data_IF_643619973203
#
_entry.id   IF_643619973203
#
_cell.length_a   1.000
_cell.length_b   1.000
_cell.length_c   1.000
_cell.angle_alpha   90.00
_cell.angle_beta   90.00
_cell.angle_gamma   90.00
#
_symmetry.space_group_name_H-M   'P 1'
#
loop_
_entity.id
_entity.type
_entity.pdbx_description
1 polymer ?
#
# COMPACT_ATOMS: atom_id res chain seq x y z
N UNK A 1 -2.78 10.38 3.14
CA UNK A 1 -3.36 9.87 4.03
C UNK A 1 -3.78 9.72 3.46
N UNK A 2 -5.12 8.96 2.64
CA UNK A 2 -6.89 9.15 2.27
C UNK A 2 -7.43 8.26 3.27
N UNK A 3 -8.61 8.16 3.52
CA UNK A 3 -9.95 7.28 4.28
C UNK A 3 -10.40 7.12 2.98
N UNK A 4 -10.71 5.73 3.46
CA UNK A 4 -12.20 4.96 2.98
C UNK A 4 -13.33 4.14 3.92
N UNK A 5 -13.62 4.64 4.09
CA UNK A 5 -15.39 4.29 5.04
C UNK A 5 -16.75 3.09 4.15
N UNK A 6 -16.54 2.09 4.21
CA UNK A 6 -17.61 1.05 3.86
C UNK A 6 -18.48 1.04 4.43
N UNK A 7 -19.72 1.32 3.87
CA UNK A 7 -21.14 1.08 4.18
C UNK A 7 -22.17 0.16 3.85
N UNK A 8 -23.01 -0.74 4.69
CA UNK A 8 -23.43 -1.27 4.62
C UNK A 8 -24.79 -1.48 4.09
N UNK A 9 -25.43 -0.03 4.20
CA UNK A 9 -27.15 0.21 4.55
C UNK A 9 -27.20 1.09 3.49
N UNK A 10 -28.14 0.30 2.79
CA UNK A 10 -29.44 0.68 1.55
C UNK A 10 -29.56 2.10 1.75
N UNK A 11 -29.10 2.76 0.57
CA UNK A 11 -29.29 4.13 0.69
C UNK A 11 -28.40 4.80 1.05
N UNK A 12 -27.25 4.26 1.44
CA UNK A 12 -25.64 4.77 2.09
C UNK A 12 -24.57 4.76 1.14
N UNK A 13 -24.11 5.60 0.80
CA UNK A 13 -22.79 5.27 -0.14
C UNK A 13 -21.18 5.18 0.97
N UNK A 14 -20.53 4.19 0.22
CA UNK A 14 -19.29 4.33 1.28
C UNK A 14 -18.98 6.38 1.22
N UNK A 15 -17.91 6.34 2.22
CA UNK A 15 -17.18 7.80 2.37
C UNK A 15 -16.10 7.41 2.02
N UNK A 16 -15.42 8.70 1.23
CA UNK A 16 -13.96 8.95 1.19
C UNK A 16 -13.99 9.78 1.64
N UNK A 17 -12.49 10.10 2.34
CA UNK A 17 -12.10 11.42 3.27
C UNK A 17 -10.70 11.94 2.40
N UNK A 18 -10.23 12.98 1.88
CA UNK A 18 -9.16 13.53 1.75
C UNK A 18 -8.47 14.06 2.65
N UNK A 19 -6.97 13.47 2.57
CA UNK A 19 -6.03 13.76 3.71
C UNK A 19 -5.45 14.93 3.64
N UNK A 20 -5.73 15.56 4.03
CA UNK A 20 -5.11 17.44 4.30
C UNK A 20 -3.28 17.44 4.52
N UNK A 21 -2.79 16.34 4.83
CA UNK A 21 -1.17 16.30 5.05
C UNK A 21 -0.95 16.69 6.58
N UNK A 22 -2.19 17.42 7.51
CA UNK A 22 -1.77 17.66 8.93
C UNK A 22 -2.60 17.18 9.60
N UNK A 23 -2.64 15.58 9.10
CA UNK A 23 -3.46 14.50 10.34
C UNK A 23 -4.96 15.36 10.11
N UNK A 24 -5.69 15.99 9.37
CA UNK A 24 -6.45 15.99 9.27
C UNK A 24 -7.35 15.44 7.83
N UNK A 25 -8.65 15.43 7.97
CA UNK A 25 -9.44 15.20 6.87
C UNK A 25 -10.78 15.80 5.93
N UNK A 26 -10.96 15.66 4.94
CA UNK A 26 -12.37 16.25 4.09
C UNK A 26 -12.83 15.23 3.36
N UNK A 27 -14.34 15.34 3.91
CA UNK A 27 -15.16 14.19 2.99
C UNK A 27 -15.33 14.84 1.89
N UNK A 28 -15.07 13.80 0.54
CA UNK A 28 -14.81 14.33 -0.92
C UNK A 28 -15.53 12.91 -1.81
N UNK A 29 -16.21 11.98 -1.34
CA UNK A 29 -16.89 10.82 -1.39
C UNK A 29 -17.29 11.24 -3.30
N UNK A 30 -17.79 12.73 -3.53
CA UNK A 30 -18.81 12.53 -4.79
C UNK A 30 -17.76 12.65 -5.81
N UNK A 31 -16.82 14.10 -5.29
CA UNK A 31 -15.65 14.33 -6.46
C UNK A 31 -14.70 13.06 -6.71
N UNK A 32 -14.36 12.45 -5.72
CA UNK A 32 -13.37 10.97 -6.06
C UNK A 32 -14.41 10.17 -6.88
N UNK A 33 -16.12 9.97 -6.52
CA UNK A 33 -16.43 9.09 -7.72
C UNK A 33 -17.03 7.64 -6.71
N UNK A 34 -16.62 8.22 -5.83
CA UNK A 34 -16.31 6.79 -4.78
C UNK A 34 -18.14 6.90 -4.16
N UNK A 35 -19.10 6.18 -5.06
CA UNK A 35 -20.77 6.11 -4.37
C UNK A 35 -21.00 4.81 -4.40
N UNK A 36 -20.44 3.89 -4.40
CA UNK A 36 -20.48 2.75 -4.41
C UNK A 36 -21.74 2.61 -2.84
N UNK A 37 -23.24 1.87 -2.96
CA UNK A 37 -23.88 1.68 -1.83
C UNK A 37 -24.02 0.45 -1.76
N UNK A 38 -24.11 -0.02 -0.13
CA UNK A 38 -24.19 -1.49 0.02
C UNK A 38 -23.00 -2.02 -0.16
N UNK A 39 -21.40 -1.68 -0.18
CA UNK A 39 -20.09 -1.87 0.10
C UNK A 39 -19.81 -2.65 1.03
N UNK A 40 -20.19 -3.96 1.29
CA UNK A 40 -19.54 -4.88 1.79
C UNK A 40 -18.24 -5.20 2.31
N UNK A 41 -17.05 -5.01 1.31
CA UNK A 41 -15.97 -5.38 1.49
C UNK A 41 -15.18 -3.74 0.70
N UNK A 42 -13.68 -3.57 0.73
CA UNK A 42 -13.16 -2.93 -0.12
C UNK A 42 -11.73 -3.92 -0.36
N UNK A 43 -11.19 -3.69 -0.99
CA UNK A 43 -9.72 -3.87 -0.91
C UNK A 43 -8.95 -2.78 -1.90
N UNK A 44 -7.37 -2.90 -1.52
CA UNK A 44 -6.58 -1.51 -2.24
C UNK A 44 -5.33 -2.44 -2.78
N UNK A 45 -5.28 -2.30 -4.11
CA UNK A 45 -4.44 -2.31 -4.74
C UNK A 45 -3.90 -1.03 -6.40
N UNK A 46 -2.28 -1.43 -6.63
CA UNK A 46 -2.43 -1.14 -7.80
C UNK A 46 -2.40 -1.85 -8.69
N UNK A 47 -3.78 -1.89 -8.90
CA UNK A 47 -4.25 -3.41 -10.32
C UNK A 47 -3.56 -2.89 -11.18
N UNK A 48 -3.41 -2.06 -12.12
CA UNK A 48 -2.91 -2.06 -13.53
C UNK A 48 -1.43 -1.90 -13.30
N UNK A 49 -0.51 -1.64 -12.39
CA UNK A 49 0.81 -1.71 -12.18
C UNK A 49 1.39 -0.23 -12.57
N UNK A 50 0.90 0.58 -12.23
CA UNK A 50 1.06 1.93 -12.86
C UNK A 50 1.77 3.37 -11.77
N UNK A 51 1.44 2.35 -10.64
CA UNK A 51 2.51 2.87 -9.37
C UNK A 51 1.05 4.10 -8.52
N UNK A 52 0.38 4.27 -8.76
CA UNK A 52 -1.21 4.19 -7.98
C UNK A 52 -1.91 3.39 -7.63
N UNK A 53 -2.41 3.52 -6.24
CA UNK A 53 -3.28 2.95 -5.43
C UNK A 53 -4.38 2.96 -6.01
N UNK A 54 -5.39 2.08 -6.43
CA UNK A 54 -6.72 1.62 -6.87
C UNK A 54 -7.48 1.16 -5.40
N UNK A 55 -8.75 1.26 -5.80
CA UNK A 55 -9.89 0.88 -5.09
C UNK A 55 -10.69 -0.23 -5.68
N UNK A 56 -11.34 -1.28 -5.15
CA UNK A 56 -11.83 -2.23 -5.46
C UNK A 56 -13.21 -2.09 -4.75
N UNK A 57 -14.41 -1.73 -5.07
CA UNK A 57 -15.68 -2.37 -4.02
C UNK A 57 -16.72 -2.16 -4.91
N UNK A 58 -16.95 -3.76 -5.24
CA UNK A 58 -17.81 -4.06 -6.08
C UNK A 58 -17.38 -3.61 -7.77
N UNK A 59 -16.71 -2.29 -7.96
CA UNK A 59 -15.95 -2.23 -8.79
C UNK A 59 -14.90 -1.73 -8.96
N UNK A 60 -13.59 -1.67 -9.55
CA UNK A 60 -12.59 -1.01 -9.77
C UNK A 60 -12.78 0.29 -9.91
N UNK A 61 -12.32 1.01 -8.81
CA UNK A 61 -12.08 2.43 -9.26
C UNK A 61 -10.63 3.08 -9.56
N UNK A 62 -9.90 3.45 -10.94
CA UNK A 62 -8.78 3.50 -11.12
C UNK A 62 -8.62 4.97 -10.44
N UNK A 63 -7.56 5.17 -9.80
CA UNK A 63 -6.77 6.11 -9.27
C UNK A 63 -5.82 6.61 -10.32
N UNK A 64 -6.34 7.48 -11.52
CA UNK A 64 -5.33 7.97 -12.48
C UNK A 64 -4.41 9.37 -12.13
N UNK A 65 -3.63 9.46 -11.27
CA UNK A 65 -2.60 10.63 -11.16
C UNK A 65 -2.07 11.12 -12.15
N UNK A 66 -2.08 12.46 -12.77
CA UNK A 66 -1.29 12.70 -14.05
C UNK A 66 -0.15 13.10 -13.29
N UNK A 67 1.15 12.59 -14.32
CA UNK A 67 2.24 12.59 -14.32
C UNK A 67 2.98 13.52 -13.32
N UNK A 68 2.63 14.91 -14.15
CA UNK A 68 2.82 16.04 -13.32
C UNK A 68 2.61 16.51 -11.93
N UNK A 69 1.32 15.31 -11.12
CA UNK A 69 1.46 15.00 -9.94
C UNK A 69 1.48 13.92 -8.94
N UNK A 70 2.34 12.76 -9.99
CA UNK A 70 2.99 11.69 -9.28
C UNK A 70 4.10 11.67 -8.99
N UNK A 71 3.88 11.88 -7.26
CA UNK A 71 5.17 11.43 -6.33
C UNK A 71 5.79 9.94 -6.79
N UNK A 72 7.25 9.88 -6.40
CA UNK A 72 7.80 8.78 -6.14
C UNK A 72 7.18 7.64 -5.50
N UNK A 73 7.23 6.51 -5.94
CA UNK A 73 6.46 5.45 -5.02
C UNK A 73 7.44 4.06 -4.73
N UNK A 74 7.02 2.94 -3.55
CA UNK A 74 7.70 1.95 -3.64
C UNK A 74 6.72 0.95 -3.32
N UNK A 75 6.78 -0.43 -3.61
CA UNK A 75 5.79 -1.75 -3.47
C UNK A 75 7.14 -2.70 -2.12
N UNK A 76 6.70 -2.98 -1.93
CA UNK A 76 7.38 -4.48 -0.74
C UNK A 76 6.57 -5.65 -0.42
N UNK A 77 7.02 -6.68 -1.15
CA UNK A 77 6.18 -7.41 -1.08
C UNK A 77 6.98 -8.52 0.04
N UNK A 78 6.73 -8.85 1.26
CA UNK A 78 7.49 -9.73 2.36
C UNK A 78 7.21 -11.01 2.16
N UNK A 79 7.98 -12.14 2.03
CA UNK A 79 8.09 -13.55 2.17
C UNK A 79 8.50 -14.06 3.41
N UNK A 80 7.41 -14.97 4.44
CA UNK A 80 8.31 -15.25 5.39
C UNK A 80 8.94 -16.49 4.71
N UNK A 81 10.31 -16.94 5.94
CA UNK A 81 10.77 -18.46 5.84
C UNK A 81 10.52 -19.31 6.95
N UNK A 82 10.45 -18.69 8.04
CA UNK A 82 10.43 -18.95 9.37
C UNK A 82 8.97 -18.69 9.71
N UNK A 83 8.63 -17.39 9.58
CA UNK A 83 7.25 -16.89 9.78
C UNK A 83 6.81 -17.31 8.69
N UNK A 84 5.10 -17.33 9.25
CA UNK A 84 3.75 -18.04 7.45
C UNK A 84 4.65 -17.13 6.20
N UNK A 85 3.96 -18.23 5.31
CA UNK A 85 4.62 -17.90 3.73
C UNK A 85 4.34 -16.94 3.36
N UNK A 86 2.93 -16.03 3.78
CA UNK A 86 2.34 -14.47 3.15
C UNK A 86 2.63 -13.39 3.99
N UNK A 87 3.79 -13.80 5.48
CA UNK A 87 4.36 -12.82 6.56
C UNK A 87 3.36 -12.11 6.56
N UNK A 88 2.23 -12.91 7.16
CA UNK A 88 0.75 -11.75 7.67
C UNK A 88 1.45 -11.82 9.37
N UNK A 89 1.31 -10.40 9.42
CA UNK A 89 1.85 -9.94 10.66
C UNK A 89 3.19 -9.00 10.72
N UNK A 90 3.94 -9.18 10.13
CA UNK A 90 4.81 -8.49 9.88
C UNK A 90 4.77 -6.77 9.47
N UNK A 91 5.61 -6.39 10.53
CA UNK A 91 5.74 -4.96 9.82
C UNK A 91 6.86 -4.14 9.98
N UNK A 92 6.35 -3.33 8.30
CA UNK A 92 7.53 -3.00 7.17
C UNK A 92 7.56 -1.71 7.48
N UNK A 93 9.02 -1.36 7.34
CA UNK A 93 9.17 -0.02 7.26
C UNK A 93 10.19 0.28 6.19
N UNK A 94 10.39 1.57 5.67
CA UNK A 94 11.12 2.43 4.20
C UNK A 94 11.12 3.60 5.13
N UNK A 95 12.22 4.23 4.87
CA UNK A 95 13.13 5.06 5.21
C UNK A 95 13.64 6.22 4.16
N UNK A 96 13.15 6.60 4.12
CA UNK A 96 13.66 8.23 2.71
C UNK A 96 14.25 9.33 3.90
N UNK A 97 15.78 9.63 3.68
CA UNK A 97 16.16 10.78 5.11
C UNK A 97 16.26 10.59 6.27
N UNK A 98 15.07 11.58 6.44
CA UNK A 98 14.91 11.73 8.49
C UNK A 98 13.65 11.42 8.10
N UNK A 99 12.29 10.51 7.05
CA UNK A 99 11.12 9.79 7.31
C UNK A 99 11.02 8.86 6.76
N UNK A 100 10.28 7.71 7.92
CA UNK A 100 10.22 6.62 8.04
C UNK A 100 8.93 6.40 7.94
N UNK A 101 8.19 5.75 6.99
CA UNK A 101 6.75 5.05 6.84
C UNK A 101 6.95 3.56 7.10
N UNK A 102 5.73 3.49 7.93
CA UNK A 102 4.97 1.87 7.99
C UNK A 102 4.03 1.05 7.72
N UNK A 103 4.19 -0.26 7.20
CA UNK A 103 2.87 -1.08 6.88
C UNK A 103 2.90 -1.92 7.54
N UNK A 104 1.67 -2.64 7.81
CA UNK A 104 1.79 -3.85 7.99
C UNK A 104 1.10 -5.27 7.08
N UNK A 105 1.56 -6.18 6.75
CA UNK A 105 1.08 -6.84 5.84
C UNK A 105 -0.10 -7.75 6.95
N UNK A 106 -1.59 -7.54 6.27
CA UNK A 106 -2.44 -8.11 6.60
C UNK A 106 -2.94 -8.88 5.91
N UNK A 107 -3.88 -9.89 6.45
CA UNK A 107 -4.77 -10.99 5.87
C UNK A 107 -5.57 -10.84 5.90
N UNK A 108 -6.49 -10.13 5.27
CA UNK A 108 -8.03 -9.66 5.19
C UNK A 108 -8.49 -7.67 5.89
N UNK A 109 -9.76 -7.34 5.16
CA UNK A 109 -9.81 -6.04 5.43
C UNK A 109 -11.44 -6.16 5.00
N UNK A 110 -12.03 -5.43 6.16
CA UNK A 110 -13.82 -5.21 5.53
C UNK A 110 -14.14 -6.86 6.04
N UNK A 111 -15.23 -6.86 5.43
CA UNK A 111 -16.00 -8.42 5.21
C UNK A 111 -15.80 -8.80 3.76
N UNK A 112 -14.93 -9.80 3.73
CA UNK A 112 -14.70 -10.70 2.70
C UNK A 112 -13.87 -10.07 1.82
N UNK A 113 -12.88 -8.79 2.52
CA UNK A 113 -11.34 -8.75 1.38
C UNK A 113 -10.45 -8.76 1.89
N UNK A 114 -9.38 -8.31 1.19
CA UNK A 114 -7.99 -8.38 1.14
C UNK A 114 -7.28 -7.22 0.18
N UNK A 115 -6.56 -6.39 1.02
CA UNK A 115 -5.87 -5.68 0.24
C UNK A 115 -4.93 -6.31 -0.45
N UNK A 116 -3.76 -5.75 -1.30
CA UNK A 116 -3.03 -6.55 -1.76
C UNK A 116 -1.74 -6.98 -1.19
N UNK A 117 -1.00 -7.98 -1.02
CA UNK A 117 0.29 -8.11 -0.08
C UNK A 117 1.68 -7.46 -0.81
N UNK A 118 1.41 -6.54 -2.02
CA UNK A 118 2.01 -5.15 -2.01
C UNK A 118 1.59 -4.14 -1.15
N UNK A 119 2.76 -4.09 0.00
CA UNK A 119 3.14 -2.68 0.40
C UNK A 119 2.99 -1.57 -0.27
N UNK A 120 2.01 -0.52 -0.32
CA UNK A 120 2.52 0.82 -1.27
C UNK A 120 2.88 1.85 -0.42
N UNK A 121 4.14 2.50 -0.81
CA UNK A 121 4.87 3.54 0.15
C UNK A 121 5.05 4.53 -0.87
N UNK A 122 4.17 5.42 -0.92
CA UNK A 122 4.31 6.65 -1.66
C UNK A 122 5.46 7.69 -0.55
N UNK A 123 6.44 7.86 -1.88
CA UNK A 123 7.87 8.71 -1.23
C UNK A 123 7.70 9.83 -1.75
N UNK A 124 6.58 10.72 -2.02
CA UNK A 124 6.57 12.15 -2.27
C UNK A 124 7.88 11.98 -3.12
N UNK A 125 8.80 13.16 -3.35
CA UNK A 125 9.94 13.78 -3.66
C UNK A 125 11.12 12.96 -3.64
N UNK A 126 11.40 11.79 -3.01
CA UNK A 126 12.35 11.12 -2.81
C UNK A 126 12.82 10.31 -3.77
N UNK A 127 13.67 9.84 -4.76
CA UNK A 127 14.90 9.46 -5.48
C UNK A 127 14.87 8.57 -5.34
N UNK A 128 15.31 8.09 -3.73
CA UNK A 128 15.83 6.34 -3.26
C UNK A 128 15.28 6.39 -2.16
N UNK A 129 15.50 5.13 -1.80
CA UNK A 129 15.16 4.34 -0.27
C UNK A 129 16.39 4.25 0.69
N UNK A 130 16.52 4.13 1.47
CA UNK A 130 17.91 4.27 2.32
C UNK A 130 17.55 3.38 2.83
N UNK A 131 16.64 2.99 3.60
CA UNK A 131 16.66 1.42 4.43
C UNK A 131 15.30 0.92 4.16
N UNK A 132 14.66 -0.89 4.06
CA UNK A 132 13.94 -1.25 4.52
C UNK A 132 14.15 -2.22 5.24
N UNK A 133 13.12 -2.15 6.52
CA UNK A 133 13.39 -3.07 7.70
C UNK A 133 12.20 -3.70 7.58
N UNK A 134 12.04 -5.16 8.12
CA UNK A 134 10.84 -6.19 8.14
C UNK A 134 10.55 -6.55 9.55
N UNK A 135 10.19 -6.96 10.64
CA UNK A 135 9.86 -6.73 12.10
C UNK A 135 8.64 -8.30 11.89
N UNK A 136 8.99 -9.29 11.81
CA UNK A 136 8.12 -10.66 11.70
C UNK A 136 7.30 -11.16 12.79
N UNK A 137 6.53 -11.72 12.67
CA UNK A 137 5.59 -11.95 14.37
C UNK A 137 6.63 -13.32 14.44
N UNK A 138 7.01 -12.75 16.11
CA UNK A 138 8.20 -13.16 16.75
C UNK A 138 9.45 -12.34 16.98
N UNK A 139 8.82 -11.11 16.88
CA UNK A 139 9.75 -9.77 17.02
C UNK A 139 10.91 -10.04 16.38
N UNK A 140 11.40 -10.87 15.51
CA UNK A 140 12.85 -10.79 15.26
C UNK A 140 12.61 -9.84 14.11
N UNK A 141 13.74 -9.49 13.35
CA UNK A 141 13.92 -8.19 12.18
C UNK A 141 15.35 -8.15 11.49
N UNK A 142 14.86 -8.60 10.01
CA UNK A 142 15.65 -8.27 9.33
C UNK A 142 15.53 -6.88 8.73
N UNK A 143 17.01 -6.20 8.46
CA UNK A 143 17.13 -5.00 7.77
C UNK A 143 17.73 -4.69 6.73
N UNK A 144 17.19 -4.48 5.63
CA UNK A 144 18.31 -4.49 4.30
C UNK A 144 18.87 -2.27 3.79
N UNK A 145 19.71 -2.51 4.26
CA UNK A 145 20.38 -0.92 3.64
C UNK A 145 20.48 -0.50 2.19
N UNK A 146 19.96 0.65 1.81
CA UNK A 146 20.27 1.25 0.58
C UNK A 146 21.39 1.70 -0.24
N UNK A 147 21.49 2.07 -0.90
CA UNK A 147 19.87 2.89 -1.84
C UNK A 147 19.52 1.83 -2.89
N UNK A 148 18.14 1.98 -2.42
CA UNK A 148 17.58 1.06 -3.35
C UNK A 148 16.76 2.14 -4.42
N UNK A 149 16.77 2.04 -5.25
CA UNK A 149 15.85 2.91 -6.55
C UNK A 149 14.78 3.11 -5.99
N UNK A 150 13.72 3.83 -6.47
CA UNK A 150 12.02 4.37 -6.37
C UNK A 150 11.47 3.69 -7.70
N UNK A 151 10.23 3.48 -7.67
CA UNK A 151 8.98 3.24 -9.13
C UNK A 151 9.16 2.05 -9.32
N UNK A 152 9.52 0.88 -8.00
CA UNK A 152 9.37 -0.26 -8.61
C UNK A 152 8.72 -1.20 -7.33
N UNK A 153 8.50 -2.04 -7.76
CA UNK A 153 7.91 -3.61 -6.71
C UNK A 153 9.51 -4.30 -6.24
N UNK A 154 9.57 -4.52 -4.78
CA UNK A 154 10.66 -5.20 -4.38
C UNK A 154 10.18 -6.82 -3.69
N UNK A 155 10.56 -7.63 -4.08
CA UNK A 155 10.76 -8.42 -3.25
C UNK A 155 11.39 -9.15 -1.99
N UNK A 156 11.34 -9.25 -0.92
CA UNK A 156 12.16 -8.92 0.32
C UNK A 156 11.15 -10.44 0.91
N UNK A 157 12.41 -11.20 1.26
CA UNK A 157 12.38 -12.85 1.77
C UNK A 157 13.00 -12.88 3.33
N UNK A 158 12.33 -13.54 4.38
CA UNK A 158 12.84 -13.35 5.29
C UNK A 158 14.88 -14.08 5.74
N UNK A 159 14.76 -14.90 4.95
CA UNK A 159 16.08 -16.10 4.71
C UNK A 159 17.15 -15.58 3.70
N UNK A 160 16.89 -14.44 3.20
CA UNK A 160 18.09 -13.64 1.88
C UNK A 160 18.81 -12.45 2.56
N UNK A 161 20.03 -12.33 1.79
CA UNK A 161 20.83 -11.16 2.23
C UNK A 161 20.70 -10.19 1.40
N UNK A 162 19.49 -10.05 0.31
CA UNK A 162 19.05 -8.65 -0.32
C UNK A 162 17.61 -8.87 -0.71
N UNK A 163 16.70 -7.81 -0.90
CA UNK A 163 16.09 -7.77 -1.93
C UNK A 163 16.10 -7.91 -3.55
N UNK A 164 15.05 -8.15 -3.80
CA UNK A 164 15.29 -8.63 -5.45
C UNK A 164 14.12 -7.99 -6.03
N UNK A 165 14.22 -6.96 -7.02
CA UNK A 165 13.74 -6.52 -8.14
C UNK A 165 12.30 -7.82 -8.33
N UNK A 166 11.23 -7.58 -8.23
CA UNK A 166 9.66 -8.04 -8.66
C UNK A 166 9.85 -7.97 -10.24
N UNK A 167 8.93 -8.83 -10.74
CA UNK A 167 8.60 -8.73 -11.95
C UNK A 167 7.70 -7.95 -12.48
N UNK A 168 7.83 -7.22 -13.52
CA UNK A 168 7.05 -5.78 -13.94
C UNK A 168 6.64 -6.42 -15.26
N UNK A 169 5.17 -5.73 -15.69
CA UNK A 169 5.08 -6.01 -16.92
C UNK A 169 5.90 -5.33 -17.96
N UNK A 170 5.01 -6.33 -19.29
CA UNK A 170 6.48 -5.33 -20.21
C UNK A 170 5.40 -3.68 -20.37
N UNK A 171 4.38 -3.63 -20.41
CA UNK A 171 3.55 -1.85 -20.72
C UNK A 171 2.88 -1.72 -19.65
#
# INVERSE_FOLDING_TARGET
LDLVLSAVYDGRPNDFYWGTGNGSFTLDSYHAGITTTNGWGMAAADFDHDGDVDLFSERVFRNDIPNQNKGHWLQVHVTGATANNAAIGSTVRVTTGTTTRMRHVQGGTGKGGQDSLYLHFGLATATTVDEISVTFPGGHTVTFAGPFAVDQRLFVKEDVASPVAAWAPPF
#
